data_IF_907395847105
#
_entry.id   IF_907395847105
#
_cell.length_a   1.000
_cell.length_b   1.000
_cell.length_c   1.000
_cell.angle_alpha   90.00
_cell.angle_beta   90.00
_cell.angle_gamma   90.00
#
_symmetry.space_group_name_H-M   'P 1'
#
loop_
_entity.id
_entity.type
_entity.pdbx_description
1 polymer ?
#
# COMPACT_ATOMS: atom_id res chain seq x y z
N UNK A 1 9.66 -0.79 15.07
CA UNK A 1 8.67 0.82 13.94
C UNK A 1 7.52 -0.31 14.05
N UNK A 2 6.21 0.28 13.64
CA UNK A 2 5.26 -0.03 12.73
C UNK A 2 5.12 0.99 11.71
N UNK A 3 4.63 -0.24 10.44
CA UNK A 3 4.59 0.64 9.41
C UNK A 3 3.12 -0.40 9.03
N UNK A 4 2.07 0.75 8.38
CA UNK A 4 0.80 0.36 7.92
C UNK A 4 0.65 0.73 6.37
N UNK A 5 0.58 -0.71 5.53
CA UNK A 5 0.26 -0.25 4.29
C UNK A 5 -1.31 -0.73 4.30
N UNK A 6 -2.55 0.33 3.34
CA UNK A 6 -3.74 -0.05 2.91
C UNK A 6 -4.01 0.37 1.98
N UNK A 7 -4.12 -0.97 1.06
CA UNK A 7 -4.70 -1.34 -0.02
C UNK A 7 -6.28 -1.15 -1.02
N UNK A 8 -6.62 -0.12 -1.59
CA UNK A 8 -8.42 0.04 -2.38
C UNK A 8 -7.78 -0.27 -3.37
N UNK A 9 -8.30 -1.93 -3.56
CA UNK A 9 -8.89 -2.37 -5.33
C UNK A 9 -10.41 -2.44 -5.15
N UNK A 10 -10.59 -1.92 -6.28
CA UNK A 10 -11.73 -1.66 -7.32
C UNK A 10 -11.53 -2.18 -8.52
N UNK A 11 -12.73 -2.30 -8.99
CA UNK A 11 -12.64 -2.31 -10.34
C UNK A 11 -12.14 -1.15 -10.97
N UNK A 12 -12.95 -0.47 -10.58
CA UNK A 12 -12.51 1.23 -11.20
C UNK A 12 -11.45 2.10 -10.54
N UNK A 13 -10.61 1.83 -9.92
CA UNK A 13 -9.43 2.35 -9.19
C UNK A 13 -8.94 1.36 -8.49
N UNK A 14 -7.24 1.74 -8.39
CA UNK A 14 -6.29 1.01 -7.53
C UNK A 14 -5.65 2.42 -7.29
N UNK A 15 -5.42 2.32 -5.50
CA UNK A 15 -4.62 3.18 -4.56
C UNK A 15 -4.45 2.49 -3.35
N UNK A 16 -3.27 2.95 -2.78
CA UNK A 16 -3.14 2.49 -1.77
C UNK A 16 -2.46 3.76 -0.59
N UNK A 17 -2.18 3.47 0.55
CA UNK A 17 -1.80 4.39 1.59
C UNK A 17 -0.65 3.80 2.62
N UNK A 18 0.42 4.18 2.58
CA UNK A 18 1.79 4.01 3.56
C UNK A 18 1.78 4.87 4.17
N UNK A 19 1.87 4.33 5.36
CA UNK A 19 2.24 5.18 6.72
C UNK A 19 3.05 4.46 8.28
N UNK A 20 3.08 5.09 9.34
CA UNK A 20 3.42 5.12 10.39
C UNK A 20 2.99 6.28 11.31
N UNK A 21 2.40 5.50 12.27
CA UNK A 21 2.24 6.27 13.54
C UNK A 21 0.97 7.18 12.96
N UNK A 22 0.29 6.84 12.22
CA UNK A 22 -1.22 8.03 11.34
C UNK A 22 -0.77 9.02 10.65
N UNK A 23 0.99 9.07 9.91
CA UNK A 23 1.38 9.44 9.06
C UNK A 23 1.86 9.50 8.05
N UNK A 24 1.77 9.69 6.86
CA UNK A 24 2.29 9.08 5.51
C UNK A 24 3.65 8.84 5.57
N UNK A 25 4.59 8.02 4.50
CA UNK A 25 5.99 8.02 4.70
C UNK A 25 6.08 9.10 3.79
N UNK A 26 7.57 9.76 4.26
CA UNK A 26 8.27 10.61 2.73
C UNK A 26 8.02 10.08 1.20
N UNK A 27 7.55 11.04 0.89
CA UNK A 27 7.43 10.90 -0.86
C UNK A 27 8.62 10.31 -1.37
N UNK A 28 9.56 10.35 -1.11
CA UNK A 28 11.22 9.83 -1.83
C UNK A 28 10.73 7.92 -1.63
N UNK A 29 10.12 7.26 -0.14
CA UNK A 29 9.96 6.12 -0.50
C UNK A 29 9.13 5.68 -1.07
N UNK A 30 7.64 6.70 -1.17
CA UNK A 30 6.66 6.11 -2.20
C UNK A 30 6.84 5.96 -3.68
N UNK A 31 7.72 7.49 -4.05
CA UNK A 31 7.79 6.23 -5.48
C UNK A 31 8.84 5.41 -5.90
N UNK A 32 9.52 4.95 -5.01
CA UNK A 32 10.10 3.44 -5.00
C UNK A 32 8.77 2.26 -5.12
N UNK A 33 7.80 2.43 -4.00
CA UNK A 33 7.12 1.27 -3.64
C UNK A 33 5.90 1.41 -4.72
N UNK A 34 5.81 2.66 -5.60
CA UNK A 34 4.36 2.25 -6.44
C UNK A 34 5.17 1.41 -7.75
N UNK A 35 6.32 1.38 -7.81
CA UNK A 35 6.84 0.76 -9.20
C UNK A 35 6.87 -1.03 -8.77
N UNK A 36 6.76 -1.11 -7.66
CA UNK A 36 6.13 -2.58 -7.12
C UNK A 36 5.12 -3.33 -6.67
N UNK A 37 3.88 -1.62 -6.38
CA UNK A 37 2.79 -2.02 -6.10
C UNK A 37 1.66 -2.22 -7.03
N UNK A 38 1.62 -0.88 -8.14
CA UNK A 38 0.99 -0.87 -8.68
C UNK A 38 0.50 -2.09 -9.36
N UNK A 39 1.73 -2.88 -10.29
CA UNK A 39 0.81 -4.11 -10.97
C UNK A 39 0.46 -4.81 -10.49
N UNK A 40 1.22 -5.39 -9.13
CA UNK A 40 0.27 -6.29 -8.34
C UNK A 40 -0.57 -6.26 -7.74
N UNK A 41 -1.08 -4.82 -7.42
CA UNK A 41 -2.40 -4.75 -7.33
C UNK A 41 -3.69 -4.42 -8.63
N UNK A 42 -3.11 -3.93 -9.15
CA UNK A 42 -3.65 -3.95 -10.78
C UNK A 42 -4.06 -5.72 -11.21
N UNK A 43 -3.26 -6.48 -10.87
CA UNK A 43 -3.31 -7.92 -11.23
C UNK A 43 -4.85 -8.55 -9.85
N UNK A 44 -4.78 -8.12 -9.04
CA UNK A 44 -5.81 -8.52 -7.71
C UNK A 44 -6.81 -7.53 -7.57
N UNK A 45 -7.30 -6.59 -8.56
CA UNK A 45 -8.68 -5.86 -8.45
C UNK A 45 -9.74 -6.26 -9.22
N UNK A 46 -9.43 -7.71 -9.86
CA UNK A 46 -10.88 -8.51 -10.59
C UNK A 46 -11.97 -8.67 -9.59
N UNK A 47 -11.96 -8.53 -8.11
CA UNK A 47 -13.49 -9.24 -7.09
C UNK A 47 -13.23 -7.87 -6.24
N UNK A 48 -12.67 -6.91 -6.20
CA UNK A 48 -12.77 -5.15 -5.42
C UNK A 48 -12.93 -5.80 -3.53
N UNK A 49 -11.25 -5.12 -3.28
CA UNK A 49 -10.94 -5.90 -1.99
C UNK A 49 -10.14 -5.01 -1.05
N UNK A 50 -10.33 -4.24 -0.03
CA UNK A 50 -9.94 -3.49 0.60
C UNK A 50 -8.95 -4.09 1.85
N UNK A 51 -7.79 -4.17 1.86
CA UNK A 51 -6.73 -4.64 2.54
C UNK A 51 -5.77 -3.88 3.32
N UNK A 52 -5.81 -4.25 4.78
CA UNK A 52 -4.28 -3.36 5.29
C UNK A 52 -3.51 -4.55 6.25
N UNK A 53 -2.47 -4.17 5.87
CA UNK A 53 -0.98 -4.92 5.77
C UNK A 53 -0.12 -4.36 6.91
N UNK A 54 0.04 -4.82 7.95
CA UNK A 54 0.69 -4.46 9.05
C UNK A 54 2.39 -4.77 9.08
N UNK A 55 3.31 -4.15 9.24
CA UNK A 55 4.27 -4.55 8.71
C UNK A 55 5.10 -4.04 10.33
N UNK A 56 5.81 -4.80 11.14
CA UNK A 56 6.83 -4.31 11.85
C UNK A 56 8.60 -4.54 11.40
N UNK A 57 9.11 -3.84 11.82
CA UNK A 57 10.45 -4.00 11.36
C UNK A 57 11.52 -4.00 12.96
N UNK A 58 12.08 -5.58 12.30
CA UNK A 58 12.85 -6.13 13.19
C UNK A 58 14.13 -6.14 13.28
N UNK A 59 14.88 -5.70 14.11
CA UNK A 59 16.63 -6.00 14.36
C UNK A 59 17.11 -7.03 13.86
#
# INVERSE_FOLDING_TARGET
>A
VKLGLRINLTADSVGYEIGSKGQSLPAAMINNLDTYLVPIVHQASEEGIIMELVFNIVD
#
